data_IF_603251492012
#
_entry.id   IF_603251492012
#
_cell.length_a   1.000
_cell.length_b   1.000
_cell.length_c   1.000
_cell.angle_alpha   90.00
_cell.angle_beta   90.00
_cell.angle_gamma   90.00
#
_symmetry.space_group_name_H-M   'P 1'
#
loop_
_entity.id
_entity.type
_entity.pdbx_description
1 polymer ?
#
# COMPACT_ATOMS: atom_id res chain seq x y z
N UNK A 1 24.04 -9.85 -4.27
CA UNK A 1 23.40 -8.66 -3.44
C UNK A 1 22.30 -9.06 -2.63
N UNK A 2 22.20 -8.69 -1.56
CA UNK A 2 21.31 -9.42 -0.41
C UNK A 2 19.96 -8.42 -1.00
N UNK A 3 19.07 -9.34 -1.50
CA UNK A 3 17.33 -8.60 -1.95
C UNK A 3 17.08 -8.41 -0.42
N UNK A 4 17.14 -7.06 0.70
CA UNK A 4 16.38 -7.19 1.48
C UNK A 4 14.62 -7.36 1.37
N UNK A 5 14.26 -8.44 1.99
CA UNK A 5 13.18 -9.07 1.94
C UNK A 5 12.57 -8.10 2.89
N UNK A 6 11.08 -7.38 2.83
CA UNK A 6 11.02 -6.57 3.93
C UNK A 6 9.39 -7.69 4.04
N UNK A 7 9.59 -7.92 5.58
CA UNK A 7 8.58 -9.13 6.41
C UNK A 7 7.01 -8.54 5.79
N UNK A 8 5.77 -9.36 5.21
CA UNK A 8 4.76 -8.97 4.56
C UNK A 8 3.83 -8.20 5.49
N UNK A 9 3.60 -7.54 5.28
CA UNK A 9 2.80 -6.92 6.67
C UNK A 9 1.01 -7.60 6.70
N UNK A 10 1.30 -8.04 8.00
CA UNK A 10 -0.17 -9.39 7.81
C UNK A 10 -1.14 -8.13 9.07
N UNK A 11 -1.72 -8.43 8.34
CA UNK A 11 -3.29 -7.14 8.90
C UNK A 11 -4.22 -8.41 9.23
N UNK A 12 -5.31 -8.13 9.75
CA UNK A 12 -6.66 -8.74 10.78
C UNK A 12 -7.54 -9.10 9.49
N UNK A 13 -8.33 -9.76 9.62
CA UNK A 13 -9.37 -9.62 8.12
C UNK A 13 -10.20 -8.51 8.70
N UNK A 14 -10.45 -7.73 9.61
CA UNK A 14 -11.35 -6.58 9.66
C UNK A 14 -10.57 -5.43 9.65
N UNK A 15 -8.84 -5.18 9.78
CA UNK A 15 -8.32 -4.25 9.16
C UNK A 15 -8.00 -4.56 7.63
N UNK A 16 -8.41 -5.58 7.01
CA UNK A 16 -8.01 -5.68 5.62
C UNK A 16 -9.24 -5.44 4.94
N UNK A 17 -10.32 -5.37 5.65
CA UNK A 17 -11.90 -4.64 4.67
C UNK A 17 -11.97 -3.66 4.92
N UNK A 18 -11.55 -2.55 6.68
CA UNK A 18 -11.13 -1.43 6.54
C UNK A 18 -10.55 -0.56 4.87
N UNK A 19 -9.55 -1.32 4.68
CA UNK A 19 -8.55 -0.80 3.95
C UNK A 19 -9.05 -1.10 2.31
N UNK A 20 -9.66 -2.25 2.20
CA UNK A 20 -10.51 -2.29 0.70
C UNK A 20 -11.25 -1.58 0.76
N UNK A 21 -12.18 -1.34 1.88
CA UNK A 21 -13.23 -0.42 2.06
C UNK A 21 -12.69 0.75 1.24
N UNK A 22 -11.87 1.31 2.11
CA UNK A 22 -11.05 3.24 2.11
C UNK A 22 -10.57 3.29 0.55
N UNK A 23 -9.91 2.46 -0.17
CA UNK A 23 -9.75 2.14 -1.29
C UNK A 23 -10.81 2.58 -2.61
N UNK A 24 -12.36 1.69 -2.48
CA UNK A 24 -13.56 1.84 -2.88
C UNK A 24 -13.91 3.09 -2.99
N UNK A 25 -14.13 3.39 -1.54
CA UNK A 25 -14.99 4.96 -1.30
C UNK A 25 -14.52 5.90 -1.90
N UNK A 26 -15.01 6.69 -3.03
CA UNK A 26 -14.90 7.76 -4.09
C UNK A 26 -15.21 9.18 -2.99
N UNK A 27 -15.61 9.62 -2.03
CA UNK A 27 -15.48 10.65 -0.67
C UNK A 27 -14.20 10.65 0.06
N UNK A 28 -13.59 9.80 0.23
CA UNK A 28 -11.99 9.38 0.91
C UNK A 28 -10.86 10.79 0.46
N UNK A 29 -10.15 11.41 1.04
CA UNK A 29 -8.93 12.48 0.55
C UNK A 29 -8.18 11.27 -0.57
N UNK A 30 -7.87 11.98 -1.44
CA UNK A 30 -6.64 11.11 -2.22
C UNK A 30 -5.43 10.61 -1.38
N UNK A 31 -4.92 11.35 -0.63
CA UNK A 31 -3.80 10.61 0.53
C UNK A 31 -3.72 9.63 1.00
N UNK A 32 -5.52 9.73 1.82
CA UNK A 32 -5.89 8.48 2.53
C UNK A 32 -6.04 7.30 1.42
N UNK A 33 -6.76 7.41 0.49
CA UNK A 33 -6.60 6.05 -0.31
C UNK A 33 -5.51 5.64 -1.14
N UNK A 34 -4.46 6.92 -1.06
CA UNK A 34 -3.02 6.10 -1.91
C UNK A 34 -2.47 5.20 -0.48
N UNK A 35 -2.53 6.18 0.97
CA UNK A 35 -1.83 5.23 2.01
C UNK A 35 -2.27 3.80 2.23
N UNK A 36 -3.54 3.62 1.99
CA UNK A 36 -4.77 2.17 2.18
C UNK A 36 -4.20 0.92 1.04
N UNK A 37 -3.79 2.05 -0.57
CA UNK A 37 -3.52 1.19 -1.58
C UNK A 37 -1.95 0.65 -0.95
N UNK A 38 -1.16 1.18 -0.20
CA UNK A 38 0.37 1.28 0.03
C UNK A 38 0.12 -0.11 0.66
N UNK A 39 -0.45 -0.03 1.97
CA UNK A 39 -0.63 -0.91 2.78
C UNK A 39 -0.85 -1.93 2.42
N UNK A 40 -2.20 -2.16 1.72
CA UNK A 40 -2.06 -3.67 0.75
C UNK A 40 -1.46 -3.75 0.18
N UNK A 41 -0.67 -2.73 -0.59
CA UNK A 41 0.44 -3.50 -1.78
C UNK A 41 1.58 -3.92 -0.96
N UNK A 42 1.95 -3.89 0.16
CA UNK A 42 2.98 -4.47 1.59
C UNK A 42 2.40 -5.90 1.49
N UNK A 43 1.16 -5.99 2.04
CA UNK A 43 0.93 -7.06 2.55
C UNK A 43 0.81 -8.53 1.37
N UNK A 44 0.14 -7.67 0.30
CA UNK A 44 0.59 -8.63 -1.02
C UNK A 44 1.96 -9.06 -1.51
N UNK A 45 2.88 -8.44 -0.85
CA UNK A 45 4.21 -8.41 -1.36
C UNK A 45 4.90 -7.46 -2.60
N UNK A 46 4.35 -6.63 -2.60
CA UNK A 46 4.60 -5.76 -3.52
C UNK A 46 5.82 -4.70 -3.27
N UNK A 47 6.98 -4.97 -4.17
CA UNK A 47 7.67 -4.02 -3.94
C UNK A 47 7.61 -2.37 -4.25
N UNK A 48 8.77 -1.53 -3.27
CA UNK A 48 8.45 -0.24 -3.70
C UNK A 48 8.24 0.37 -5.17
N UNK A 49 9.34 -0.41 -5.82
CA UNK A 49 9.28 0.27 -7.02
C UNK A 49 7.94 -0.43 -7.66
N UNK A 50 7.23 -1.51 -7.93
CA UNK A 50 6.35 -1.58 -8.12
C UNK A 50 5.26 -1.12 -7.65
N UNK A 51 5.10 -0.71 -7.00
CA UNK A 51 3.89 0.75 -6.05
C UNK A 51 4.18 1.39 -6.84
N UNK A 52 5.36 2.23 -6.75
CA UNK A 52 5.76 3.26 -6.91
C UNK A 52 5.54 3.90 -8.55
N UNK A 53 5.13 2.33 -9.44
CA UNK A 53 4.95 2.75 -10.75
C UNK A 53 3.12 2.49 -11.20
N UNK A 54 2.85 1.49 -10.17
CA UNK A 54 1.41 1.32 -10.44
C UNK A 54 0.46 2.45 -9.78
N UNK A 55 1.15 3.52 -8.48
CA UNK A 55 -0.21 4.19 -8.35
C UNK A 55 0.87 5.75 -8.62
N UNK A 56 1.64 5.99 -9.86
CA UNK A 56 2.42 6.85 -10.49
C UNK A 56 2.54 7.56 -9.67
N UNK A 57 3.63 7.47 -8.55
CA UNK A 57 4.15 8.23 -7.48
C UNK A 57 5.16 8.18 -7.37
N UNK A 58 6.64 8.96 -6.50
CA UNK A 58 7.97 8.64 -6.42
C UNK A 58 7.74 7.72 -5.16
N UNK A 59 9.16 6.94 -5.31
CA UNK A 59 9.49 5.95 -4.12
C UNK A 59 9.36 6.35 -2.66
N UNK A 60 9.79 8.17 -2.14
CA UNK A 60 9.48 8.69 -1.40
C UNK A 60 8.69 8.99 -0.51
N UNK A 61 7.55 9.09 -1.38
CA UNK A 61 6.01 9.02 -1.20
C UNK A 61 5.54 7.72 -0.43
N UNK A 62 5.97 6.54 -1.02
CA UNK A 62 5.95 5.41 -0.26
C UNK A 62 6.26 4.84 0.74
N UNK A 63 7.30 5.36 1.32
CA UNK A 63 8.48 5.08 2.49
C UNK A 63 8.32 6.12 3.76
N UNK A 64 7.38 7.26 3.38
CA UNK A 64 7.62 8.14 4.55
C UNK A 64 6.01 7.95 4.93
#
# INVERSE_FOLDING_TARGET
>A
MARRVRPRIQFSNDERKILEQLVRFRVEPHAKVLRAKILLGYSNGKTVSQMAREFNVSRPTIER
#
